data_IF_071332367815
#
_entry.id   IF_071332367815
#
_cell.length_a   1.000
_cell.length_b   1.000
_cell.length_c   1.000
_cell.angle_alpha   90.00
_cell.angle_beta   90.00
_cell.angle_gamma   90.00
#
_symmetry.space_group_name_H-M   'P 1'
#
loop_
_entity.id
_entity.type
_entity.pdbx_description
1 polymer ?
#
# COMPACT_ATOMS: atom_id res chain seq x y z
N UNK A 1 -20.10 24.13 35.01
CA UNK A 1 -19.99 22.76 35.34
C UNK A 1 -21.58 22.02 34.85
N UNK A 2 -21.36 21.86 33.70
CA UNK A 2 -22.68 20.86 33.35
C UNK A 2 -23.01 20.72 31.63
N UNK A 3 -21.62 19.69 31.57
CA UNK A 3 -21.29 18.81 30.18
C UNK A 3 -22.12 17.99 29.96
N UNK A 4 -22.93 17.83 29.14
CA UNK A 4 -23.54 16.35 28.41
C UNK A 4 -24.75 16.54 28.49
N UNK A 5 -25.99 16.64 27.09
CA UNK A 5 -26.55 16.03 27.14
C UNK A 5 -27.83 16.63 26.32
N UNK A 6 -27.08 16.46 24.80
CA UNK A 6 -28.07 15.72 23.91
C UNK A 6 -28.26 15.81 22.76
N UNK A 7 -27.52 15.32 22.14
CA UNK A 7 -27.62 13.33 21.46
C UNK A 7 -29.39 13.79 21.03
N UNK A 8 -29.37 13.22 19.93
CA UNK A 8 -31.25 13.37 18.82
C UNK A 8 -31.57 15.08 19.04
N UNK A 9 -32.02 15.23 17.60
CA UNK A 9 -32.43 15.08 16.34
C UNK A 9 -31.62 15.89 15.33
N UNK A 10 -30.74 15.26 14.34
CA UNK A 10 -30.87 15.80 12.51
C UNK A 10 -30.30 14.55 11.84
N UNK A 11 -30.79 13.51 11.71
CA UNK A 11 -30.93 12.41 11.31
C UNK A 11 -30.52 12.83 9.75
N UNK A 12 -29.95 11.56 9.23
CA UNK A 12 -30.50 11.41 7.59
C UNK A 12 -29.21 11.89 6.55
N UNK A 13 -28.41 11.20 5.68
CA UNK A 13 -27.54 11.80 4.53
C UNK A 13 -26.58 12.08 5.37
N UNK A 14 -25.87 11.23 5.49
CA UNK A 14 -24.73 10.25 4.34
C UNK A 14 -23.84 8.81 5.10
N UNK A 15 -24.92 7.69 5.19
CA UNK A 15 -24.41 6.84 4.93
C UNK A 15 -24.17 6.34 3.89
N UNK A 16 -22.36 7.09 3.17
CA UNK A 16 -22.21 5.88 2.69
C UNK A 16 -21.59 4.86 3.12
N UNK A 17 -22.44 3.84 2.48
CA UNK A 17 -22.49 2.39 3.05
C UNK A 17 -20.73 2.11 2.17
N UNK A 18 -19.89 1.70 3.15
CA UNK A 18 -18.29 1.53 2.93
C UNK A 18 -18.67 -0.06 2.15
N UNK A 19 -19.71 -0.57 0.88
CA UNK A 19 -19.69 -1.73 0.78
C UNK A 19 -18.09 -1.53 -0.01
N UNK A 20 -17.45 -2.54 0.63
CA UNK A 20 -15.99 -3.12 -0.04
C UNK A 20 -16.01 -2.86 -1.54
N UNK A 21 -15.70 -1.76 -2.43
CA UNK A 21 -15.69 -1.92 -3.89
C UNK A 21 -14.43 -2.85 -4.31
N UNK A 22 -14.75 -4.25 -3.81
CA UNK A 22 -13.87 -5.10 -4.98
C UNK A 22 -13.05 -4.66 -6.01
N UNK A 23 -11.94 -3.92 -5.97
CA UNK A 23 -11.19 -3.26 -6.71
C UNK A 23 -10.53 -4.79 -7.60
N UNK A 24 -10.80 -4.04 -8.93
CA UNK A 24 -10.01 -5.26 -10.32
C UNK A 24 -8.53 -4.84 -10.82
N UNK A 25 -7.29 -5.78 -10.02
CA UNK A 25 -6.43 -5.24 -10.37
C UNK A 25 -6.74 -5.31 -12.28
N UNK A 26 -6.07 -3.76 -12.76
CA UNK A 26 -5.98 -3.88 -14.39
C UNK A 26 -5.17 -4.43 -15.12
N UNK A 27 -3.65 -4.00 -14.37
CA UNK A 27 -2.64 -4.03 -14.99
C UNK A 27 -1.33 -4.69 -13.87
N UNK A 28 -0.66 -5.42 -14.41
CA UNK A 28 0.51 -6.30 -14.07
C UNK A 28 1.92 -5.60 -13.79
N UNK A 29 2.62 -4.78 -13.41
CA UNK A 29 4.03 -4.17 -13.67
C UNK A 29 4.98 -5.02 -12.97
N UNK A 30 6.08 -5.39 -13.14
CA UNK A 30 7.13 -5.75 -12.95
C UNK A 30 8.11 -5.25 -12.57
N UNK A 31 8.59 -4.79 -11.84
CA UNK A 31 9.69 -3.79 -11.08
C UNK A 31 11.05 -4.76 -10.72
N UNK A 32 12.35 -4.57 -11.25
CA UNK A 32 13.55 -4.77 -10.87
C UNK A 32 14.33 -4.18 -10.86
N UNK A 33 15.14 -4.25 -9.67
CA UNK A 33 16.82 -3.75 -9.26
C UNK A 33 17.53 -4.75 -9.05
N UNK A 34 18.36 -4.77 -9.53
CA UNK A 34 19.90 -6.11 -9.90
C UNK A 34 19.00 -7.35 -9.57
N UNK A 35 19.35 -7.73 -8.36
CA UNK A 35 18.93 -9.08 -7.38
C UNK A 35 17.30 -8.87 -7.25
N UNK A 36 16.31 -7.88 -6.79
CA UNK A 36 15.65 -7.57 -6.49
C UNK A 36 14.54 -7.61 -7.04
N UNK A 37 13.30 -8.19 -6.74
CA UNK A 37 11.75 -7.68 -7.54
C UNK A 37 10.76 -7.78 -7.14
N UNK A 38 10.08 -7.03 -7.62
CA UNK A 38 8.24 -7.16 -6.75
C UNK A 38 7.63 -7.16 -8.15
N UNK A 39 6.71 -7.78 -8.15
CA UNK A 39 5.60 -7.45 -8.67
C UNK A 39 4.12 -6.56 -8.26
N UNK A 40 4.03 -5.41 -8.68
CA UNK A 40 3.16 -4.94 -8.64
C UNK A 40 2.02 -4.35 -9.40
N UNK A 41 0.89 -3.81 -9.19
CA UNK A 41 -0.47 -3.90 -9.99
C UNK A 41 -1.07 -2.68 -9.60
N UNK A 42 -1.39 -1.98 -11.25
CA UNK A 42 -2.35 -0.62 -11.32
C UNK A 42 -3.97 -1.32 -10.87
N UNK A 43 -4.49 -0.36 -10.17
CA UNK A 43 -5.72 -0.48 -9.61
C UNK A 43 -6.75 0.58 -10.31
N UNK A 44 -7.91 0.69 -9.90
CA UNK A 44 -9.12 1.41 -11.08
C UNK A 44 -8.76 2.61 -10.92
N UNK A 45 -8.35 3.45 -9.43
CA UNK A 45 -7.95 4.62 -8.81
C UNK A 45 -6.84 5.25 -9.61
N UNK A 46 -6.09 4.77 -10.62
CA UNK A 46 -4.86 5.17 -10.93
C UNK A 46 -3.73 4.55 -9.67
N UNK A 47 -3.84 4.11 -8.36
CA UNK A 47 -2.45 3.80 -7.74
C UNK A 47 -1.98 2.61 -8.30
N UNK A 48 -0.45 2.44 -7.58
CA UNK A 48 0.13 0.86 -7.85
C UNK A 48 0.14 0.67 -6.54
N UNK A 49 -0.13 -0.65 -6.44
CA UNK A 49 0.12 -0.89 -5.70
C UNK A 49 0.73 -2.58 -5.54
N UNK A 50 0.86 -3.12 -4.50
CA UNK A 50 1.59 -4.69 -3.87
C UNK A 50 0.37 -5.76 -2.92
N UNK A 51 0.53 -7.14 -2.74
CA UNK A 51 0.49 -7.46 -2.09
C UNK A 51 0.88 -7.04 -0.58
N UNK A 52 -0.34 -6.95 0.38
CA UNK A 52 0.59 -7.46 1.42
C UNK A 52 1.58 -8.10 2.12
N UNK A 53 1.73 -9.38 1.58
CA UNK A 53 2.59 -10.41 1.80
C UNK A 53 3.79 -10.05 1.10
N UNK A 54 3.50 -9.76 -0.40
CA UNK A 54 4.98 -8.85 -0.81
C UNK A 54 5.39 -7.78 -0.39
N UNK A 55 4.93 -6.78 0.73
CA UNK A 55 5.60 -5.80 1.60
C UNK A 55 6.47 -7.01 2.56
N UNK A 56 5.88 -8.05 3.13
CA UNK A 56 7.36 -7.90 4.05
C UNK A 56 8.11 -9.19 3.02
N UNK A 57 7.67 -10.41 2.35
CA UNK A 57 8.58 -11.08 1.98
C UNK A 57 9.68 -10.70 0.93
N UNK A 58 9.14 -9.63 -0.05
CA UNK A 58 10.46 -9.59 -0.18
C UNK A 58 11.62 -9.21 -0.06
N UNK A 59 11.30 -8.11 1.60
CA UNK A 59 12.55 -7.87 1.98
C UNK A 59 13.03 -9.23 3.16
N UNK A 60 12.91 -10.41 2.36
CA UNK A 60 12.59 -10.99 4.10
C UNK A 60 12.57 -11.11 5.18
N UNK A 61 11.00 -10.85 5.49
CA UNK A 61 10.96 -10.48 6.57
C UNK A 61 9.33 -11.05 7.32
N UNK A 62 8.82 -11.44 8.37
CA UNK A 62 7.88 -12.10 8.66
C UNK A 62 6.78 -11.43 7.74
N UNK A 63 5.43 -11.83 7.44
CA UNK A 63 4.29 -11.29 7.00
C UNK A 63 3.73 -10.58 8.24
N UNK A 64 3.94 -11.07 10.15
CA UNK A 64 3.47 -10.49 10.54
C UNK A 64 4.01 -8.84 11.06
N UNK A 65 5.34 -8.93 10.42
CA UNK A 65 5.90 -7.68 10.91
C UNK A 65 5.05 -5.96 9.71
N UNK A 66 4.63 -6.72 8.84
CA UNK A 66 3.80 -5.95 8.04
C UNK A 66 2.64 -5.50 8.40
N UNK A 67 1.92 -6.71 9.00
CA UNK A 67 0.54 -6.31 9.22
C UNK A 67 0.47 -5.74 10.72
N UNK A 68 1.52 -5.64 11.82
CA UNK A 68 1.81 -5.37 12.50
C UNK A 68 2.38 -3.38 12.41
N UNK A 69 3.15 -3.54 11.10
CA UNK A 69 3.27 -1.85 10.74
C UNK A 69 2.38 -1.16 10.40
N UNK A 70 0.70 -1.78 9.81
CA UNK A 70 -0.15 -1.53 9.08
C UNK A 70 -0.90 -0.99 10.18
N UNK A 71 -1.23 -1.89 11.22
CA UNK A 71 -2.05 -2.01 12.59
C UNK A 71 -1.22 -0.49 13.12
N UNK A 72 -0.35 0.23 13.58
CA UNK A 72 0.35 1.02 14.17
C UNK A 72 0.23 2.01 13.25
N UNK A 73 0.26 2.20 12.23
CA UNK A 73 -0.14 2.77 11.05
C UNK A 73 -1.58 3.66 10.93
N UNK A 74 -2.65 2.55 11.12
CA UNK A 74 -3.87 2.84 10.75
C UNK A 74 -4.53 2.51 9.69
N UNK A 75 -3.33 2.19 8.76
CA UNK A 75 -3.18 1.95 6.78
C UNK A 75 -4.24 0.59 6.93
N UNK A 76 -5.37 0.71 6.26
CA UNK A 76 -6.27 -0.51 5.77
C UNK A 76 -5.74 -0.71 4.41
N UNK A 77 -5.43 -1.66 3.93
CA UNK A 77 -5.57 -2.61 2.94
C UNK A 77 -6.70 -2.62 2.29
N UNK A 78 -6.61 -2.59 0.83
CA UNK A 78 -7.79 -2.83 0.14
C UNK A 78 -7.55 -4.16 -0.68
N UNK A 79 -9.11 -4.61 -0.53
CA UNK A 79 -9.19 -5.75 -1.22
C UNK A 79 -9.43 -5.68 -2.60
N UNK A 80 -8.76 -6.68 -3.11
CA UNK A 80 -8.37 -6.48 -4.68
C UNK A 80 -8.49 -8.18 -5.21
N UNK A 81 -9.72 -7.61 -6.71
CA UNK A 81 -9.61 -9.52 -7.27
C UNK A 81 -8.35 -9.27 -8.49
N UNK A 82 -7.80 -10.09 -8.40
CA UNK A 82 -6.50 -9.89 -9.49
C UNK A 82 -6.97 -11.03 -10.39
N UNK A 83 -6.39 -10.73 -11.66
CA UNK A 83 -7.29 -11.51 -13.41
C UNK A 83 -7.20 -13.26 -12.60
N UNK A 84 -6.58 -13.78 -11.91
CA UNK A 84 -7.36 -15.53 -11.64
C UNK A 84 -8.34 -15.35 -10.89
N UNK A 85 -9.28 -14.10 -10.58
CA UNK A 85 -9.88 -14.59 -9.68
C UNK A 85 -9.84 -14.57 -7.99
N UNK A 86 -8.75 -14.65 -7.72
CA UNK A 86 -8.14 -14.67 -6.36
C UNK A 86 -8.14 -12.77 -5.59
N UNK A 87 -8.52 -13.02 -4.50
CA UNK A 87 -8.98 -11.95 -3.57
C UNK A 87 -7.21 -11.91 -2.61
N UNK A 88 -7.08 -10.67 -2.53
CA UNK A 88 -5.67 -10.53 -1.83
C UNK A 88 -5.89 -8.99 -1.28
N UNK A 89 -5.29 -8.70 0.04
CA UNK A 89 -5.14 -7.65 0.37
C UNK A 89 -3.77 -6.94 -0.78
N UNK A 90 -4.31 -5.78 -0.73
CA UNK A 90 -3.38 -5.01 -1.38
C UNK A 90 -2.85 -3.47 -1.05
N UNK A 91 -1.37 -2.59 -0.57
CA UNK A 91 -1.22 -1.83 -0.04
C UNK A 91 -0.63 -1.33 -1.43
N UNK A 92 -0.58 0.58 -1.39
CA UNK A 92 0.49 1.51 -2.06
C UNK A 92 1.34 1.05 -2.10
N UNK A 93 2.01 1.39 -2.89
CA UNK A 93 3.49 1.56 -2.77
C UNK A 93 4.22 2.46 -2.34
N UNK A 94 3.63 3.58 -1.95
CA UNK A 94 3.99 4.74 -1.00
C UNK A 94 3.77 3.81 0.58
N UNK A 95 3.12 3.14 0.69
CA UNK A 95 2.83 2.29 2.48
C UNK A 95 4.14 1.76 2.51
N UNK A 96 4.46 0.65 1.33
CA UNK A 96 5.43 -0.08 1.08
C UNK A 96 6.86 0.75 1.42
N UNK A 97 7.17 1.98 0.72
CA UNK A 97 8.38 2.76 0.60
C UNK A 97 8.23 3.14 2.29
N UNK A 98 7.62 3.55 2.89
CA UNK A 98 7.43 4.10 4.54
C UNK A 98 7.82 3.10 5.39
N UNK A 99 7.46 1.35 5.42
CA UNK A 99 7.45 0.49 6.11
C UNK A 99 8.98 0.09 5.50
N UNK A 100 9.38 0.00 4.08
CA UNK A 100 11.06 -0.52 4.14
C UNK A 100 11.87 1.01 4.69
N UNK A 101 11.66 1.98 4.76
CA UNK A 101 12.25 3.13 5.54
C UNK A 101 12.62 2.80 6.59
N UNK A 102 11.29 2.75 7.40
CA UNK A 102 10.74 1.91 8.34
C UNK A 102 12.09 1.11 9.07
N UNK A 103 12.18 -0.34 8.41
CA UNK A 103 12.81 -1.04 8.26
C UNK A 103 14.21 -0.83 9.09
N UNK A 104 14.96 -0.33 7.82
CA UNK A 104 16.00 0.91 7.92
C UNK A 104 16.99 1.38 8.54
N UNK A 105 15.52 2.23 9.24
CA UNK A 105 16.31 3.26 9.86
C UNK A 105 15.99 3.08 11.80
N UNK A 106 14.77 1.48 11.75
CA UNK A 106 14.72 1.33 13.31
C UNK A 106 16.25 0.10 13.16
N UNK A 107 16.90 0.17 12.49
CA UNK A 107 18.36 -1.17 12.08
C UNK A 107 17.57 -2.66 12.44
N UNK A 108 16.33 -2.47 12.01
CA UNK A 108 15.69 -3.84 11.67
C UNK A 108 15.98 -4.38 10.00
N UNK A 109 16.65 -3.53 9.12
CA UNK A 109 16.97 -3.76 7.57
C UNK A 109 17.88 -4.58 7.30
N UNK A 110 18.01 -5.21 5.91
CA UNK A 110 19.06 -5.58 5.60
C UNK A 110 19.17 -5.48 4.06
N UNK A 111 20.10 -6.16 3.07
CA UNK A 111 20.41 -5.88 2.29
C UNK A 111 18.84 -5.71 0.98
N UNK A 112 18.07 -6.87 1.41
CA UNK A 112 17.07 -6.37 0.41
C UNK A 112 16.06 -5.62 0.60
N UNK A 113 16.02 -4.54 2.10
CA UNK A 113 15.07 -3.46 2.31
C UNK A 113 16.02 -2.36 1.41
N UNK A 114 17.11 -2.21 1.73
CA UNK A 114 17.97 -1.39 1.15
C UNK A 114 17.63 -1.54 -0.72
N UNK A 115 17.83 -2.48 -1.53
CA UNK A 115 17.37 -2.64 -2.24
C UNK A 115 15.84 -2.35 -2.71
N UNK A 116 15.38 -2.73 -1.96
CA UNK A 116 13.67 -2.24 -2.51
C UNK A 116 13.47 -1.09 -1.81
N UNK A 117 13.55 -0.14 -1.01
CA UNK A 117 13.89 1.19 -0.92
C UNK A 117 14.60 1.81 -2.14
N UNK A 118 15.78 1.98 -2.37
CA UNK A 118 16.08 2.32 -3.75
C UNK A 118 15.67 1.87 -5.39
N UNK A 119 14.93 0.79 -5.07
CA UNK A 119 14.14 0.55 -6.21
C UNK A 119 12.63 1.46 -6.57
N UNK A 120 12.07 2.00 -5.00
CA UNK A 120 10.42 2.50 -5.16
C UNK A 120 11.04 3.60 -5.38
N UNK A 121 12.09 4.43 -4.82
CA UNK A 121 12.77 5.54 -4.97
C UNK A 121 13.18 5.95 -6.55
N UNK A 122 13.87 4.85 -7.52
CA UNK A 122 13.51 5.43 -8.35
C UNK A 122 12.40 5.31 -9.41
N UNK A 123 11.60 4.15 -9.34
CA UNK A 123 9.87 3.95 -9.72
C UNK A 123 9.49 5.37 -9.55
N UNK A 124 9.38 5.79 -7.94
CA UNK A 124 8.21 6.59 -8.43
C UNK A 124 9.07 8.45 -8.53
N UNK A 125 10.47 8.17 -8.72
CA UNK A 125 10.98 9.50 -9.20
C UNK A 125 10.93 8.91 -11.26
N UNK A 126 10.53 8.37 -11.61
CA UNK A 126 10.69 8.26 -13.02
C UNK A 126 9.11 8.29 -13.39
N UNK A 127 7.83 7.77 -12.43
CA UNK A 127 6.47 8.10 -12.65
C UNK A 127 6.36 9.61 -12.45
N UNK A 128 6.93 10.61 -11.63
CA UNK A 128 6.95 11.90 -11.78
C UNK A 128 7.18 12.40 -12.70
N UNK A 129 8.37 12.12 -13.46
CA UNK A 129 8.55 13.01 -14.42
C UNK A 129 8.15 12.49 -16.08
N UNK A 130 6.95 11.57 -15.81
CA UNK A 130 5.92 11.17 -17.05
C UNK A 130 5.54 11.75 -16.86
N UNK A 131 4.67 13.34 -15.69
CA UNK A 131 3.75 13.16 -15.53
C UNK A 131 4.17 15.44 -16.18
N UNK A 132 5.59 15.53 -16.25
CA UNK A 132 5.66 16.91 -16.26
C UNK A 132 6.52 16.85 -17.48
N UNK A 133 6.34 15.96 -18.47
CA UNK A 133 6.49 16.23 -20.01
C UNK A 133 5.99 16.18 -20.93
N UNK A 134 4.23 15.91 -20.06
CA UNK A 134 3.45 15.72 -21.05
C UNK A 134 2.19 17.00 -20.70
N UNK A 135 2.72 18.29 -19.95
CA UNK A 135 2.24 19.32 -20.22
C UNK A 135 2.39 20.79 -20.63
#
# INVERSE_FOLDING_TARGET
>A
MKFFTRILEMTQENNFIQDSTLLLATERIRMKHKNFRVIAYKLPNGQTAITVRQMAVAVQKPSKNAKEFLRITGVRPWKVQMPNRCITDMISLSTVAAYWKHLNESGKGNIQTRLGQQLLIDYLANQANHLTEGS
#
